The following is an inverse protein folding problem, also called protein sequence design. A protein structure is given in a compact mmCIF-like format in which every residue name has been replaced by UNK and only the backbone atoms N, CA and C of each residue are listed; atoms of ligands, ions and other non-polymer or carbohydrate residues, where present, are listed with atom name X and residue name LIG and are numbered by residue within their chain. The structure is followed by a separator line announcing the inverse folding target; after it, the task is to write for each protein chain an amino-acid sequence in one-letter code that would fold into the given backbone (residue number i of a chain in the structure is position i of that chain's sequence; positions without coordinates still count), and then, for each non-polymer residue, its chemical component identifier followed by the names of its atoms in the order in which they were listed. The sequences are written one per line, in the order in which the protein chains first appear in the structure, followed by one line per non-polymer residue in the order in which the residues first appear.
data_IF_599033126255
#
_entry.id   IF_599033126255
#
_cell.length_a   1.000
_cell.length_b   1.000
_cell.length_c   1.000
_cell.angle_alpha   90.00
_cell.angle_beta   90.00
_cell.angle_gamma   90.00
#
_symmetry.space_group_name_H-M   'P 1'
#
loop_
_entity.id
_entity.type
_entity.pdbx_description
1 polymer ?
#
# COMPACT_ATOMS: atom_id res chain seq x y z
N UNK A 1 18.04 -2.69 2.65
CA UNK A 1 17.75 -2.55 4.43
C UNK A 1 16.70 -1.86 4.84
N UNK A 2 16.43 -2.01 5.63
CA UNK A 2 15.10 -0.65 5.86
C UNK A 2 15.86 0.21 7.25
N UNK A 3 15.82 1.34 7.15
CA UNK A 3 16.99 2.15 8.30
C UNK A 3 15.89 3.37 8.80
N UNK A 4 14.25 3.62 8.51
CA UNK A 4 13.41 4.13 8.64
C UNK A 4 11.78 3.74 8.67
N UNK A 5 10.80 4.16 9.71
CA UNK A 5 9.74 3.76 9.69
C UNK A 5 8.67 4.09 8.33
N UNK A 6 8.18 2.29 8.42
CA UNK A 6 7.61 1.44 7.06
C UNK A 6 6.50 2.23 7.39
N UNK A 7 5.06 2.82 6.76
CA UNK A 7 3.82 3.06 7.26
C UNK A 7 3.00 1.67 6.40
N UNK A 8 1.67 1.63 7.34
CA UNK A 8 0.86 0.30 7.18
C UNK A 8 1.18 0.25 5.70
N UNK A 9 0.58 -1.41 5.28
CA UNK A 9 0.52 -0.99 3.85
C UNK A 9 1.37 -0.71 2.93
N UNK A 10 2.70 -0.34 2.96
CA UNK A 10 3.64 0.09 2.44
C UNK A 10 4.48 -1.23 1.58
N UNK A 11 5.03 -1.33 0.20
CA UNK A 11 5.96 -1.93 -0.29
C UNK A 11 7.08 -1.13 -0.70
N UNK A 12 8.05 -2.06 -0.03
CA UNK A 12 9.66 -1.31 0.22
C UNK A 12 10.22 -2.32 -0.63
N UNK A 13 11.10 -2.15 -0.94
CA UNK A 13 12.08 -2.68 -1.85
C UNK A 13 14.24 -1.73 -1.50
N UNK A 14 14.80 -3.12 -1.71
CA UNK A 14 16.06 -2.31 -2.03
C UNK A 14 17.09 -1.88 -0.91
N UNK A 15 18.34 -1.81 -1.05
CA UNK A 15 19.32 -1.34 -0.17
C UNK A 15 20.13 0.57 -0.26
N UNK A 16 19.14 1.32 0.72
CA UNK A 16 18.57 1.26 1.78
C UNK A 16 16.91 1.23 0.89
N UNK A 17 16.07 0.23 2.03
CA UNK A 17 14.83 0.34 1.24
C UNK A 17 14.14 1.82 0.82
N UNK A 18 13.27 1.66 -0.33
CA UNK A 18 12.56 2.74 -0.31
C UNK A 18 11.01 2.33 -0.92
N UNK A 19 9.99 3.10 -0.78
CA UNK A 19 8.68 2.57 -1.00
C UNK A 19 8.44 2.66 -2.65
N UNK A 20 7.66 1.87 -3.15
CA UNK A 20 7.49 1.63 -4.65
C UNK A 20 6.26 1.39 -4.61
N UNK A 21 5.04 1.29 -3.57
CA UNK A 21 4.11 1.14 -3.50
C UNK A 21 3.26 0.83 -2.26
N UNK A 22 2.23 0.19 -2.65
CA UNK A 22 0.94 -0.07 -1.66
C UNK A 22 1.06 -1.40 -1.88
N UNK A 23 0.67 -2.29 -0.72
CA UNK A 23 -0.21 -3.90 -0.85
C UNK A 23 -1.13 -4.15 0.62
N UNK A 24 -1.93 -4.94 -0.15
CA UNK A 24 -3.32 -5.09 0.78
C UNK A 24 -2.75 -6.44 1.99
N UNK A 25 -3.89 -6.93 2.77
CA UNK A 25 -3.20 -7.87 4.29
C UNK A 25 -2.75 -9.34 3.27
N UNK A 26 -3.43 -9.10 2.12
CA UNK A 26 -3.36 -10.97 1.35
C UNK A 26 -1.91 -10.90 0.52
N UNK A 27 -1.11 -9.36 0.87
CA UNK A 27 0.45 -9.61 -0.03
C UNK A 27 -0.09 -9.21 -1.99
N UNK A 28 -1.35 -8.81 -1.91
CA UNK A 28 -1.61 -8.30 -3.51
C UNK A 28 -1.35 -6.58 -3.08
N UNK A 29 -0.38 -6.38 -4.52
CA UNK A 29 -0.26 -4.65 -4.81
C UNK A 29 -1.70 -4.04 -4.98
N UNK A 30 -2.00 -2.91 -4.03
CA UNK A 30 -3.44 -2.22 -4.42
C UNK A 30 -2.75 -0.90 -5.48
N UNK A 31 -3.61 -0.98 -6.70
CA UNK A 31 -3.62 -0.21 -7.28
C UNK A 31 -4.68 1.45 -7.45
N UNK A 32 -4.28 2.44 -6.92
CA UNK A 32 -5.09 3.59 -6.24
C UNK A 32 -5.50 4.13 -7.26
N UNK A 33 -6.54 4.54 -7.67
CA UNK A 33 -6.81 5.06 -9.11
C UNK A 33 -6.91 7.02 -8.73
N UNK A 34 -7.20 8.02 -9.24
CA UNK A 34 -7.16 8.92 -9.34
C UNK A 34 -7.84 9.44 -8.25
N UNK A 35 -9.15 9.20 -7.40
CA UNK A 35 -9.42 9.25 -6.39
C UNK A 35 -9.12 9.08 -4.92
N UNK A 36 -7.63 7.89 -4.91
CA UNK A 36 -7.43 7.35 -4.24
C UNK A 36 -8.02 6.10 -3.42
N UNK A 37 -8.74 5.53 -4.28
CA UNK A 37 -9.53 4.42 -3.89
C UNK A 37 -8.76 3.28 -4.70
N UNK A 38 -8.46 2.22 -3.80
CA UNK A 38 -8.15 0.65 -4.69
C UNK A 38 -8.56 -0.61 -4.08
N UNK A 39 -8.46 -1.31 -4.90
CA UNK A 39 -9.30 -2.74 -4.92
C UNK A 39 -8.64 -4.24 -4.47
N UNK A 40 -8.27 -4.50 -3.38
CA UNK A 40 -7.94 -5.92 -3.78
C UNK A 40 -8.55 -6.79 -4.62
N UNK A 41 -7.96 -7.31 -5.88
CA UNK A 41 -8.08 -8.15 -6.55
C UNK A 41 -8.50 -9.37 -6.20
N UNK A 42 -8.02 -9.97 -4.80
CA UNK A 42 -8.70 -11.64 -4.40
C UNK A 42 -10.10 -11.14 -3.76
N UNK A 43 -9.76 -10.56 -2.54
CA UNK A 43 -11.11 -10.09 -1.74
C UNK A 43 -12.15 -9.02 -2.06
N UNK A 44 -12.03 -8.46 -2.91
CA UNK A 44 -12.84 -7.45 -3.53
C UNK A 44 -12.70 -6.40 -2.32
N UNK A 45 -11.71 -6.29 -1.26
CA UNK A 45 -11.44 -5.00 -0.18
C UNK A 45 -11.18 -3.96 -0.91
N UNK A 46 -12.31 -3.20 -0.02
CA UNK A 46 -11.94 -1.67 -0.91
C UNK A 46 -10.51 -1.17 0.99
N UNK A 47 -9.79 0.05 -0.08
CA UNK A 47 -8.85 0.83 0.56
C UNK A 47 -8.38 2.18 0.67
N UNK A 48 -8.06 3.20 1.16
CA UNK A 48 -8.64 4.34 0.89
C UNK A 48 -6.78 5.28 1.14
N UNK A 49 -6.55 5.80 -0.10
CA UNK A 49 -5.27 6.41 0.30
C UNK A 49 -5.70 7.42 -0.03
N UNK A 50 -5.33 8.19 1.33
CA UNK A 50 -5.49 9.74 1.72
C UNK A 50 -4.32 9.99 2.38
N UNK A 51 -3.90 10.96 2.33
CA UNK A 51 -2.71 12.10 2.33
C UNK A 51 -1.31 10.63 3.36
N UNK A 52 -1.32 10.02 2.28
CA UNK A 52 -0.34 8.87 2.21
C UNK A 52 -0.03 7.97 3.34
N UNK A 53 -1.67 7.91 3.68
CA UNK A 53 -1.97 6.70 4.29
C UNK A 53 -3.15 5.68 3.99
N UNK A 54 -3.14 4.61 4.18
CA UNK A 54 -3.66 3.49 3.62
C UNK A 54 -4.77 3.40 4.63
N UNK A 55 -6.14 3.12 4.73
CA UNK A 55 -6.90 3.06 5.60
C UNK A 55 -7.82 1.72 4.48
N UNK A 56 -8.08 0.51 5.56
CA UNK A 56 -9.18 -0.29 5.11
C UNK A 56 -10.90 0.14 5.57
N UNK A 57 -11.47 0.00 4.23
CA UNK A 57 -13.02 0.36 4.58
C UNK A 57 -13.68 -1.01 4.85
#
# INVERSE_FOLDING_TARGET
VITKPVKDYALVVGNPARQIGWVSEQGRRINFGERGIGFCPETGQEYMLENDIVTRQ
#
